data_IF_968120785882
#
_entry.id   IF_968120785882
#
_cell.length_a   1.000
_cell.length_b   1.000
_cell.length_c   1.000
_cell.angle_alpha   90.00
_cell.angle_beta   90.00
_cell.angle_gamma   90.00
#
_symmetry.space_group_name_H-M   'P 1'
#
loop_
_entity.id
_entity.type
_entity.pdbx_description
1 polymer ?
#
# COMPACT_ATOMS: atom_id res chain seq x y z
N UNK A 1 24.33 -4.36 -9.91
CA UNK A 1 23.01 -4.45 -9.56
C UNK A 1 22.70 -2.74 -9.45
N UNK A 2 21.75 -1.74 -10.20
CA UNK A 2 21.29 -0.44 -9.29
C UNK A 2 20.61 -0.82 -8.20
N UNK A 3 21.02 0.42 -7.08
CA UNK A 3 20.39 0.55 -6.11
C UNK A 3 18.93 1.78 -6.10
N UNK A 4 17.92 1.32 -5.99
CA UNK A 4 16.53 2.15 -5.79
C UNK A 4 16.14 2.45 -4.41
N UNK A 5 15.57 3.63 -3.89
CA UNK A 5 15.38 4.45 -2.63
C UNK A 5 13.78 4.84 -2.40
N UNK A 6 13.38 3.96 -1.61
CA UNK A 6 12.13 3.91 -1.62
C UNK A 6 11.72 4.57 -0.50
N UNK A 7 10.48 5.78 0.07
CA UNK A 7 10.17 5.90 1.23
C UNK A 7 9.14 5.53 1.95
N UNK A 8 9.58 4.67 2.36
CA UNK A 8 8.32 4.08 2.88
C UNK A 8 7.75 4.60 4.08
N UNK A 9 6.25 4.70 4.54
CA UNK A 9 5.82 5.33 5.61
C UNK A 9 4.31 4.65 6.31
N UNK A 10 4.68 3.69 7.14
CA UNK A 10 3.76 2.79 8.21
C UNK A 10 3.08 3.74 9.04
N UNK A 11 1.68 3.29 9.04
CA UNK A 11 0.54 4.44 10.05
C UNK A 11 -0.13 3.31 10.76
N UNK A 12 -0.56 3.59 12.10
CA UNK A 12 -1.52 2.53 12.98
C UNK A 12 -0.15 1.85 13.34
N UNK A 13 -0.95 0.39 13.42
CA UNK A 13 0.04 -0.23 14.49
C UNK A 13 1.30 -0.79 13.48
N UNK A 14 1.26 -0.80 11.91
CA UNK A 14 2.35 -1.28 11.56
C UNK A 14 3.77 -0.47 11.39
N UNK A 15 3.63 0.88 12.11
CA UNK A 15 4.88 1.81 13.01
C UNK A 15 5.57 1.11 13.33
N UNK A 16 5.53 -0.13 13.88
CA UNK A 16 6.45 -0.98 14.69
C UNK A 16 7.60 -1.44 14.32
N UNK A 17 6.82 -1.92 12.81
CA UNK A 17 7.88 -2.62 12.05
C UNK A 17 8.98 -1.73 11.16
N UNK A 18 8.60 -0.32 11.32
CA UNK A 18 9.87 0.26 10.77
C UNK A 18 10.47 1.66 12.36
N UNK A 19 10.03 0.86 13.65
CA UNK A 19 9.94 1.76 15.17
C UNK A 19 9.66 2.81 15.35
N UNK A 20 8.90 2.89 15.06
CA UNK A 20 7.32 3.92 15.38
C UNK A 20 6.25 3.48 16.09
N UNK A 21 5.95 4.61 16.41
CA UNK A 21 4.28 4.06 17.46
C UNK A 21 3.16 3.51 16.92
N UNK A 22 3.18 5.34 16.05
CA UNK A 22 1.84 5.03 15.48
C UNK A 22 1.83 6.00 13.98
N UNK A 23 2.88 6.27 13.71
CA UNK A 23 3.94 7.04 12.66
C UNK A 23 5.35 6.00 12.54
N UNK A 24 5.63 5.70 11.50
CA UNK A 24 7.29 5.32 11.00
C UNK A 24 7.18 6.02 9.80
N UNK A 25 8.23 6.61 9.00
CA UNK A 25 9.14 6.85 8.16
C UNK A 25 10.36 6.18 7.75
N UNK A 26 10.73 5.56 6.88
CA UNK A 26 12.10 5.38 6.30
C UNK A 26 12.03 5.12 5.05
N UNK A 27 13.38 5.52 4.62
CA UNK A 27 13.99 5.88 3.26
C UNK A 27 14.91 3.87 3.50
N UNK A 28 14.83 3.49 2.33
CA UNK A 28 14.66 2.22 2.22
C UNK A 28 15.43 1.97 0.95
N UNK A 29 16.37 1.42 1.20
CA UNK A 29 17.31 0.89 -0.27
C UNK A 29 17.17 -0.34 -0.59
N UNK A 30 16.24 -0.84 -1.86
CA UNK A 30 16.28 -1.71 -2.55
C UNK A 30 16.83 -2.46 -3.96
N UNK A 31 17.39 -3.38 -4.18
CA UNK A 31 17.61 -3.39 -5.79
C UNK A 31 16.78 -3.25 -6.62
N UNK A 32 17.27 -2.63 -8.09
CA UNK A 32 16.52 -2.52 -9.06
C UNK A 32 15.34 -3.63 -9.38
N UNK A 33 14.24 -3.39 -10.11
CA UNK A 33 13.34 -4.46 -10.52
C UNK A 33 12.46 -5.12 -9.11
N UNK A 34 13.04 -4.44 -7.60
CA UNK A 34 12.45 -5.36 -6.49
C UNK A 34 10.67 -4.55 -6.36
N UNK A 35 9.63 -5.41 -5.85
CA UNK A 35 8.41 -5.30 -5.64
C UNK A 35 7.72 -4.41 -4.59
N UNK A 36 6.64 -4.38 -4.58
CA UNK A 36 5.96 -4.27 -3.24
C UNK A 36 6.10 -5.07 -2.27
N UNK A 37 5.67 -6.28 -2.55
CA UNK A 37 6.32 -7.72 -2.07
C UNK A 37 7.63 -7.63 -1.29
N UNK A 38 8.44 -7.74 -2.64
CA UNK A 38 9.93 -7.16 -1.81
C UNK A 38 10.06 -6.55 -0.18
N UNK A 39 9.21 -5.09 -0.17
CA UNK A 39 9.34 -4.38 0.53
C UNK A 39 8.64 -4.42 1.34
N UNK A 40 7.37 -5.29 1.45
CA UNK A 40 6.88 -5.94 2.70
C UNK A 40 7.87 -7.36 3.23
N UNK A 41 8.46 -8.41 2.88
CA UNK A 41 9.36 -9.53 3.45
C UNK A 41 10.15 -8.86 4.22
N UNK A 42 10.79 -7.52 3.14
CA UNK A 42 11.77 -6.88 4.09
C UNK A 42 11.67 -6.61 5.50
N UNK A 43 10.17 -6.17 5.81
CA UNK A 43 9.76 -5.65 7.17
C UNK A 43 8.65 -6.22 7.72
N UNK A 44 8.90 -7.71 7.71
CA UNK A 44 8.46 -8.88 8.00
C UNK A 44 7.14 -8.08 8.14
N UNK A 45 6.34 -7.68 7.30
CA UNK A 45 5.00 -6.99 7.25
C UNK A 45 3.77 -7.44 7.15
N UNK A 46 2.56 -8.38 7.69
CA UNK A 46 1.64 -9.00 8.01
C UNK A 46 1.10 -8.44 6.63
N UNK A 47 0.52 -9.09 5.76
CA UNK A 47 -0.74 -8.83 4.89
C UNK A 47 -1.91 -8.24 5.06
N UNK A 48 -2.21 -9.72 5.91
CA UNK A 48 -3.50 -9.74 6.46
C UNK A 48 -3.55 -8.14 7.38
N UNK A 49 -2.62 -7.91 8.01
CA UNK A 49 -2.90 -6.64 8.38
C UNK A 49 -2.77 -5.27 8.16
N UNK A 50 -2.54 -5.35 6.34
CA UNK A 50 -2.89 -3.77 5.67
C UNK A 50 -4.00 -3.39 5.50
N UNK A 51 -4.35 -2.48 5.68
CA UNK A 51 -5.58 -1.56 5.13
C UNK A 51 -5.87 -1.16 3.18
N UNK A 52 -4.74 -0.27 3.62
CA UNK A 52 -4.91 0.36 2.05
C UNK A 52 -3.22 0.65 1.85
N UNK A 53 -3.09 0.53 0.77
CA UNK A 53 -1.80 0.75 0.24
C UNK A 53 -1.66 1.72 -0.92
N UNK A 54 -0.60 2.80 -0.39
CA UNK A 54 -0.64 3.76 -1.87
C UNK A 54 0.77 3.72 -2.16
N UNK A 55 1.09 3.71 -4.01
CA UNK A 55 2.43 4.23 -3.98
C UNK A 55 2.16 5.58 -5.04
N UNK A 56 2.91 6.19 -4.53
CA UNK A 56 3.40 7.90 -5.42
C UNK A 56 1.49 8.46 -5.14
N UNK A 57 0.97 8.59 -4.18
CA UNK A 57 -0.28 8.61 -4.15
C UNK A 57 -1.74 8.56 -4.43
N UNK A 58 -1.38 7.08 -5.35
CA UNK A 58 -2.34 6.43 -6.23
C UNK A 58 -2.30 5.28 -5.07
N UNK A 59 -4.04 4.77 -5.06
CA UNK A 59 -4.51 4.07 -3.73
C UNK A 59 -4.10 2.90 -5.38
N UNK A 60 -3.42 1.78 -4.45
CA UNK A 60 -2.85 1.02 -5.19
C UNK A 60 -3.42 -0.72 -4.47
N UNK A 61 -3.85 -0.48 -3.53
CA UNK A 61 -4.86 -1.60 -2.67
C UNK A 61 -5.79 -1.18 -1.58
N UNK A 62 -7.35 -2.17 -1.32
CA UNK A 62 -7.86 -1.31 -0.30
C UNK A 62 -7.61 -3.30 0.67
N UNK A 63 -8.60 -2.86 1.90
CA UNK A 63 -8.33 -3.74 3.10
C UNK A 63 -8.85 -5.54 2.07
N UNK A 64 -8.09 -6.50 2.48
CA UNK A 64 -8.31 -7.80 1.64
C UNK A 64 -7.88 -8.01 0.41
N UNK A 65 -7.43 -6.60 -0.30
CA UNK A 65 -6.46 -6.82 -1.59
C UNK A 65 -5.30 -6.90 -1.72
N UNK A 66 -4.81 -7.59 -2.28
CA UNK A 66 -3.46 -7.63 -2.81
C UNK A 66 -2.99 -7.60 -4.21
N UNK A 67 -3.48 -6.42 -4.50
CA UNK A 67 -3.59 -5.97 -6.21
C UNK A 67 -2.24 -5.81 -6.76
N UNK A 68 -1.61 -4.61 -5.74
CA UNK A 68 -0.16 -3.98 -5.96
C UNK A 68 1.15 -4.74 -5.97
N UNK A 69 1.21 -6.46 -4.85
CA UNK A 69 2.06 -6.94 -4.48
C UNK A 69 3.31 -7.08 -5.55
N UNK A 70 2.71 -7.28 -7.18
CA UNK A 70 3.50 -7.39 -8.05
C UNK A 70 4.12 -6.53 -8.42
N UNK A 71 3.72 -5.22 -8.39
CA UNK A 71 4.20 -3.59 -8.62
C UNK A 71 5.83 -3.62 -8.60
N UNK A 72 6.29 -3.35 -9.49
CA UNK A 72 7.43 -2.89 -9.29
C UNK A 72 7.77 -1.35 -8.81
N UNK A 73 9.04 -1.41 -8.00
CA UNK A 73 8.75 -0.05 -7.81
C UNK A 73 10.33 0.23 -8.46
N UNK A 74 10.32 1.63 -8.15
CA UNK A 74 10.25 2.91 -9.14
C UNK A 74 11.74 3.45 -7.69
N UNK A 75 12.81 3.76 -8.75
CA UNK A 75 13.70 5.00 -7.26
C UNK A 75 12.80 5.89 -6.67
N UNK A 76 13.22 6.49 -5.65
CA UNK A 76 12.60 7.80 -5.13
C UNK A 76 10.56 7.29 -4.74
N UNK A 77 10.04 6.20 -5.58
CA UNK A 77 9.14 5.93 -5.12
C UNK A 77 8.67 5.72 -3.63
N UNK A 78 7.22 6.82 -3.08
CA UNK A 78 6.70 6.94 -1.56
C UNK A 78 5.71 5.58 -1.59
N UNK A 79 5.62 4.75 -0.70
CA UNK A 79 4.74 3.50 -0.82
C UNK A 79 4.35 3.84 1.12
N UNK A 80 2.61 4.15 0.98
CA UNK A 80 2.24 4.36 2.41
C UNK A 80 1.69 3.15 2.65
N UNK A 81 1.40 2.95 3.68
CA UNK A 81 0.91 1.61 4.25
C UNK A 81 0.06 2.08 6.01
N UNK A 82 -1.16 1.67 5.70
CA UNK A 82 -2.05 1.67 6.94
C UNK A 82 -2.43 0.47 7.16
N UNK A 83 -2.53 0.53 8.66
CA UNK A 83 -3.05 -0.50 9.43
C UNK A 83 -4.36 -1.24 9.40
N UNK A 84 -4.62 -2.38 9.10
CA UNK A 84 -6.18 -3.00 9.14
C UNK A 84 -6.70 -1.92 10.23
N UNK A 85 -6.20 -2.02 11.94
CA UNK A 85 -7.13 -1.50 12.96
C UNK A 85 -7.69 0.16 12.40
N UNK A 86 -6.59 0.95 12.30
CA UNK A 86 -6.74 2.08 11.72
C UNK A 86 -7.06 2.68 10.55
N UNK A 87 -8.69 2.78 10.16
CA UNK A 87 -8.61 3.05 8.80
C UNK A 87 -8.48 4.05 8.10
N UNK A 88 -8.41 4.36 7.03
CA UNK A 88 -8.63 5.49 6.24
C UNK A 88 -10.01 6.04 5.98
N UNK A 89 -10.54 6.75 6.67
CA UNK A 89 -11.99 7.45 6.68
C UNK A 89 -12.92 7.60 5.73
N UNK A 90 -13.85 6.89 4.87
CA UNK A 90 -14.39 6.55 3.85
C UNK A 90 -14.39 7.59 3.00
N UNK A 91 -14.89 8.98 3.76
CA UNK A 91 -15.14 10.27 2.92
C UNK A 91 -13.33 10.79 2.48
N UNK A 92 -12.68 10.50 2.88
CA UNK A 92 -11.19 10.76 1.72
C UNK A 92 -10.44 9.75 0.64
N UNK A 93 -11.57 8.68 0.25
CA UNK A 93 -11.52 7.68 -0.67
C UNK A 93 -12.73 8.29 -2.11
N UNK A 94 -13.51 8.83 -2.00
CA UNK A 94 -14.47 9.60 -2.84
C UNK A 94 -12.97 10.54 -4.18
N UNK A 95 -12.82 9.88 -4.87
CA UNK A 95 -11.86 11.00 -5.95
C UNK A 95 -10.34 10.82 -5.78
N UNK A 96 -10.32 9.87 -5.59
CA UNK A 96 -8.32 9.36 -4.93
C UNK A 96 -8.47 8.34 -6.61
N UNK A 97 -7.23 8.75 -7.15
CA UNK A 97 -6.64 8.32 -8.41
C UNK A 97 -6.03 6.89 -8.10
N UNK A 98 -6.55 5.69 -8.49
CA UNK A 98 -6.19 4.37 -8.26
C UNK A 98 -5.59 3.51 -9.30
N UNK A 99 -4.99 2.71 -8.90
CA UNK A 99 -3.92 1.85 -9.57
C UNK A 99 -4.64 1.17 -10.86
N UNK A 100 -4.20 1.24 -12.39
CA UNK A 100 -4.65 0.29 -12.88
C UNK A 100 -4.81 -1.25 -12.72
N UNK A 101 -4.09 -2.41 -11.72
CA UNK A 101 -4.22 -2.82 -11.01
C UNK A 101 -5.63 -3.40 -10.53
N UNK A 102 -5.62 -2.28 -9.36
CA UNK A 102 -6.47 -2.51 -8.18
C UNK A 102 -7.97 -2.15 -9.20
N UNK A 103 -7.46 -1.20 -10.37
CA UNK A 103 -9.52 -1.07 -11.88
C UNK A 103 -9.18 -2.61 -12.04
N UNK A 104 -8.42 -3.08 -12.16
CA UNK A 104 -8.57 -4.43 -13.23
C UNK A 104 -9.62 -5.49 -12.23
N UNK A 105 -8.40 -5.71 -10.77
CA UNK A 105 -9.11 -6.34 -9.87
C UNK A 105 -10.26 -6.17 -9.42
N UNK A 106 -10.63 -5.13 -9.15
CA UNK A 106 -12.35 -4.63 -8.64
C UNK A 106 -13.29 -5.05 -10.06
N UNK A 107 -13.00 -5.11 -11.20
CA UNK A 107 -13.80 -5.19 -12.19
C UNK A 107 -13.92 -6.32 -12.37
N UNK A 108 -13.13 -7.40 -12.18
CA UNK A 108 -12.95 -9.30 -12.15
C UNK A 108 -13.62 -9.20 -11.09
N UNK A 109 -13.68 -8.79 -9.62
CA UNK A 109 -15.14 -9.16 -8.62
C UNK A 109 -16.25 -9.23 -9.43
N UNK A 110 -17.59 -10.11 -9.54
CA UNK A 110 -18.53 -10.13 -9.63
C UNK A 110 -19.63 -9.81 -8.49
N UNK A 111 -18.85 -9.70 -7.31
CA UNK A 111 -19.66 -9.25 -6.09
C UNK A 111 -19.15 -7.91 -5.93
N UNK A 112 -19.81 -6.96 -6.64
CA UNK A 112 -20.40 -5.47 -6.02
C UNK A 112 -19.31 -4.17 -6.36
N UNK A 113 -20.12 -3.71 -7.35
CA UNK A 113 -20.20 -1.93 -7.32
C UNK A 113 -20.17 -1.72 -5.99
N UNK A 114 -19.37 -0.57 -5.87
CA UNK A 114 -19.63 0.20 -4.47
C UNK A 114 -20.91 0.45 -4.45
N UNK A 115 -21.80 0.42 -3.93
CA UNK A 115 -22.91 0.98 -4.08
C UNK A 115 -23.23 1.93 -2.81
N UNK A 116 -22.34 3.03 -3.60
CA UNK A 116 -23.12 4.48 -3.02
C UNK A 116 -24.59 4.09 -2.18
N UNK A 117 -24.70 4.19 -0.75
CA UNK A 117 -26.12 4.10 -0.58
C UNK A 117 -25.84 5.09 0.45
N UNK A 118 -26.58 6.22 0.40
CA UNK A 118 -26.40 7.68 0.99
C UNK A 118 -27.56 7.45 2.28
#
# INVERSE_FOLDING_TARGET
>A
MAIIHITLSLYGSLATFAGGKYIAQKVVELEEGATVQDLMDRFEIPYDQKSYLFINNILSDMPGLDASLGEILTDNARVGIFSLQHMYPYQYRDGLPMSASLTKLLKEREDGAVHNTY
#
